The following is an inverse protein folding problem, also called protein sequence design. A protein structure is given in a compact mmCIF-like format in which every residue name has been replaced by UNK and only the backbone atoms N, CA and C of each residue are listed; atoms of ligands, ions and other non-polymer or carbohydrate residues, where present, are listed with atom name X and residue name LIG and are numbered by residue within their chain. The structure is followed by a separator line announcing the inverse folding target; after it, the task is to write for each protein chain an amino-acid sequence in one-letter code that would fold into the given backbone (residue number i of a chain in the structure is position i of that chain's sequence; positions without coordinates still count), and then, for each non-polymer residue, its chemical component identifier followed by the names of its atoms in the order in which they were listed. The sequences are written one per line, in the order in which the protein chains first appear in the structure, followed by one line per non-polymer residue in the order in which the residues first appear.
data_IF_907109525045
#
_entry.id   IF_907109525045
#
_cell.length_a   1.000
_cell.length_b   1.000
_cell.length_c   1.000
_cell.angle_alpha   90.00
_cell.angle_beta   90.00
_cell.angle_gamma   90.00
#
_symmetry.space_group_name_H-M   'P 1'
#
loop_
_entity.id
_entity.type
_entity.pdbx_description
1 polymer ?
#
# COMPACT_ATOMS: atom_id res chain seq x y z
N UNK A 1 17.11 9.60 8.80
CA UNK A 1 17.27 8.89 10.46
C UNK A 1 17.23 7.59 10.74
N UNK A 2 18.11 6.94 11.16
CA UNK A 2 18.31 5.37 11.31
C UNK A 2 17.17 5.13 12.11
N UNK A 3 16.26 4.09 12.34
CA UNK A 3 15.39 3.43 13.10
C UNK A 3 15.75 3.37 14.55
N UNK A 4 17.24 2.81 14.95
CA UNK A 4 17.95 3.37 16.14
C UNK A 4 17.55 4.34 17.07
N UNK A 5 18.18 5.54 16.00
CA UNK A 5 17.43 6.97 16.84
C UNK A 5 15.87 7.57 16.54
N UNK A 6 15.35 6.92 15.36
CA UNK A 6 13.81 7.22 15.46
C UNK A 6 13.10 6.86 16.75
N UNK A 7 13.38 5.19 17.36
CA UNK A 7 12.94 4.94 18.44
C UNK A 7 13.54 5.56 19.94
N UNK A 8 14.65 6.72 19.46
CA UNK A 8 14.70 7.30 21.18
C UNK A 8 14.19 8.15 21.09
N UNK A 9 13.80 9.33 19.74
CA UNK A 9 13.60 10.60 19.09
C UNK A 9 12.52 11.31 19.23
N UNK A 10 11.12 9.80 18.79
CA UNK A 10 9.84 9.82 18.46
C UNK A 10 9.23 8.93 18.99
N UNK A 11 8.43 9.46 19.74
CA UNK A 11 7.09 8.22 20.33
C UNK A 11 6.70 7.64 19.17
N UNK A 12 5.76 6.82 20.27
CA UNK A 12 5.01 5.72 19.46
C UNK A 12 3.64 6.20 18.68
N UNK A 13 2.99 7.19 19.44
CA UNK A 13 2.08 8.20 18.86
C UNK A 13 2.44 9.10 18.40
N UNK A 14 3.68 9.82 18.29
CA UNK A 14 4.14 11.19 17.32
C UNK A 14 4.31 10.02 16.05
N UNK A 15 4.68 8.48 16.35
CA UNK A 15 5.13 8.20 14.86
C UNK A 15 3.47 7.06 14.13
N UNK A 16 2.78 7.53 14.71
CA UNK A 16 1.47 7.09 14.30
C UNK A 16 0.19 8.47 14.00
N UNK A 17 0.59 9.59 13.97
CA UNK A 17 0.35 10.70 13.52
C UNK A 17 1.10 10.92 12.50
N UNK A 18 2.06 10.61 12.48
CA UNK A 18 3.17 11.02 11.03
C UNK A 18 2.27 9.67 10.19
N UNK A 19 2.14 8.59 10.34
CA UNK A 19 1.99 7.39 9.45
C UNK A 19 0.07 8.07 9.17
N UNK A 20 -0.72 8.79 10.12
CA UNK A 20 -2.19 9.16 9.60
C UNK A 20 -1.68 10.15 8.77
N UNK A 21 -0.94 11.50 9.07
CA UNK A 21 -0.48 12.42 8.09
C UNK A 21 -0.20 11.85 6.70
N UNK A 22 0.73 10.59 6.50
CA UNK A 22 1.41 10.29 5.22
C UNK A 22 0.29 9.57 4.39
N UNK A 23 -1.10 9.53 5.15
CA UNK A 23 -2.17 8.51 4.23
C UNK A 23 -3.19 9.14 3.63
N UNK A 24 -2.96 10.92 4.73
CA UNK A 24 -4.12 12.16 3.86
C UNK A 24 -3.15 12.43 2.92
N UNK A 25 -1.70 12.84 2.87
CA UNK A 25 -1.08 13.36 1.91
C UNK A 25 0.69 12.44 2.05
N UNK A 26 0.25 11.92 1.26
CA UNK A 26 1.68 11.01 0.94
C UNK A 26 2.81 11.45 0.73
N UNK A 27 4.25 12.13 1.40
CA UNK A 27 4.98 12.54 1.07
C UNK A 27 5.16 11.99 -0.38
N UNK A 28 6.20 13.10 -0.98
CA UNK A 28 6.91 12.85 -2.14
C UNK A 28 6.16 12.74 -3.67
N UNK A 29 6.94 12.33 -4.38
CA UNK A 29 7.02 12.84 -5.79
C UNK A 29 5.65 12.25 -6.94
N UNK A 30 4.78 11.70 -6.35
CA UNK A 30 3.98 11.10 -7.09
C UNK A 30 2.74 11.55 -7.49
N UNK A 31 2.94 13.09 -7.35
CA UNK A 31 2.08 13.75 -8.16
C UNK A 31 3.47 14.48 -9.36
N UNK A 32 4.28 14.74 -9.00
CA UNK A 32 5.35 15.16 -9.86
C UNK A 32 5.24 14.44 -11.04
N UNK A 33 5.54 12.65 -10.88
CA UNK A 33 5.65 12.03 -11.74
C UNK A 33 4.27 12.08 -12.77
N UNK A 34 3.13 12.01 -12.23
CA UNK A 34 1.80 12.57 -13.03
C UNK A 34 2.25 13.46 -13.35
N UNK A 35 2.68 14.84 -13.32
CA UNK A 35 2.76 15.86 -14.12
C UNK A 35 4.07 15.32 -14.99
N UNK A 36 4.62 14.60 -14.44
CA UNK A 36 6.11 14.46 -16.04
C UNK A 36 5.25 13.51 -16.92
N UNK A 37 4.81 12.36 -16.57
CA UNK A 37 3.83 11.08 -16.97
C UNK A 37 3.34 11.61 -18.32
N UNK A 38 2.30 12.64 -17.79
CA UNK A 38 1.30 13.47 -19.11
C UNK A 38 2.58 14.53 -20.27
N UNK A 39 3.30 14.63 -19.65
CA UNK A 39 4.11 15.52 -20.47
C UNK A 39 4.94 14.69 -21.51
N UNK A 40 5.51 13.18 -20.83
CA UNK A 40 6.22 12.25 -21.75
C UNK A 40 4.79 11.81 -22.34
N UNK A 41 3.73 11.35 -21.95
CA UNK A 41 3.08 10.58 -22.97
C UNK A 41 2.30 11.12 -24.09
N UNK A 42 2.58 13.03 -23.54
CA UNK A 42 2.55 14.13 -25.08
C UNK A 42 3.46 13.81 -26.05
N UNK A 43 4.69 14.09 -25.40
CA UNK A 43 5.90 14.12 -26.03
C UNK A 43 5.99 12.58 -26.86
N UNK A 44 5.74 11.51 -26.68
CA UNK A 44 5.45 10.18 -27.06
C UNK A 44 5.10 9.95 -28.29
N UNK A 45 3.53 10.58 -27.87
CA UNK A 45 2.30 10.16 -28.78
C UNK A 45 2.29 11.47 -29.94
N UNK A 46 3.04 12.52 -29.90
CA UNK A 46 3.29 13.58 -30.98
C UNK A 46 4.26 12.70 -31.91
N UNK A 47 5.52 11.65 -31.69
CA UNK A 47 6.30 11.57 -32.47
C UNK A 47 6.07 10.17 -33.23
N UNK A 48 4.85 9.39 -32.32
CA UNK A 48 4.26 7.75 -32.87
C UNK A 48 3.98 7.58 -33.93
N UNK A 49 3.98 6.40 -34.64
CA UNK A 49 3.10 5.98 -35.70
C UNK A 49 1.70 6.22 -35.26
N UNK A 50 0.78 6.86 -36.04
CA UNK A 50 -0.57 7.00 -35.73
C UNK A 50 -1.48 5.85 -35.55
N UNK A 51 -0.60 4.32 -36.61
CA UNK A 51 -1.33 2.95 -36.56
C UNK A 51 -1.29 2.41 -35.19
N UNK A 52 -0.09 2.62 -34.58
CA UNK A 52 0.05 2.02 -32.97
C UNK A 52 -1.03 2.31 -32.00
N UNK A 53 -1.05 1.79 -31.02
CA UNK A 53 -1.36 2.04 -29.68
C UNK A 53 -0.63 3.36 -29.51
N UNK A 54 -1.71 4.28 -28.66
CA UNK A 54 -1.06 5.11 -27.84
C UNK A 54 -0.96 5.05 -26.47
N UNK A 55 0.24 5.52 -25.88
CA UNK A 55 0.96 5.98 -25.20
C UNK A 55 0.06 6.39 -24.17
N UNK A 56 -0.51 5.82 -22.49
CA UNK A 56 -0.56 6.39 -21.61
C UNK A 56 0.46 7.04 -20.81
N UNK A 57 -0.03 8.55 -20.01
CA UNK A 57 0.70 8.79 -19.16
C UNK A 57 1.46 7.91 -17.74
N UNK A 58 0.48 6.73 -17.75
CA UNK A 58 0.21 5.32 -16.87
C UNK A 58 1.61 4.53 -17.01
N UNK A 59 2.56 4.56 -18.74
CA UNK A 59 2.74 3.88 -19.43
C UNK A 59 4.61 4.80 -18.77
N UNK A 60 4.59 5.47 -18.52
CA UNK A 60 5.77 6.42 -17.71
C UNK A 60 6.01 6.13 -16.43
N UNK A 61 4.77 6.07 -15.28
CA UNK A 61 5.05 5.91 -14.33
C UNK A 61 5.24 4.23 -13.75
N UNK A 62 6.39 4.10 -12.69
CA UNK A 62 6.51 2.57 -12.92
C UNK A 62 5.71 2.30 -11.60
N UNK A 63 4.96 3.10 -10.15
CA UNK A 63 4.18 2.82 -9.33
C UNK A 63 2.68 2.47 -9.72
N UNK A 64 2.25 3.17 -10.85
CA UNK A 64 0.72 2.71 -11.36
C UNK A 64 0.97 1.89 -11.96
N UNK A 65 1.66 0.85 -12.54
CA UNK A 65 1.33 -0.46 -13.12
C UNK A 65 2.06 -1.60 -12.32
N UNK A 66 2.07 -1.25 -10.86
CA UNK A 66 2.25 -2.48 -9.54
C UNK A 66 0.98 -3.25 -9.89
N UNK A 67 1.25 -4.74 -9.96
CA UNK A 67 0.31 -5.59 -10.28
C UNK A 67 0.31 -5.52 -8.99
N UNK A 68 -1.15 -5.34 -8.19
CA UNK A 68 -1.52 -5.83 -6.60
C UNK A 68 -1.41 -7.41 -6.91
N UNK A 69 -0.25 -8.18 -6.40
CA UNK A 69 -0.08 -9.64 -6.29
C UNK A 69 -1.29 -9.57 -5.29
N UNK A 70 -2.42 -10.33 -5.86
CA UNK A 70 -3.04 -10.72 -4.77
C UNK A 70 -2.02 -12.46 -4.09
N UNK A 71 -2.04 -12.10 -2.49
CA UNK A 71 -1.32 -13.04 -2.13
C UNK A 71 -2.28 -14.38 -2.01
N UNK A 72 -2.81 -14.89 -3.03
CA UNK A 72 -3.66 -16.63 -3.03
C UNK A 72 -2.96 -17.49 -2.39
N UNK A 73 -3.30 -17.96 -1.84
CA UNK A 73 -3.06 -19.82 -1.19
C UNK A 73 -3.53 -20.53 -2.00
N UNK A 74 -3.26 -21.91 -2.14
CA UNK A 74 -3.61 -22.88 -2.68
C UNK A 74 -4.62 -23.41 -2.44
N UNK A 75 -4.71 -23.33 -0.59
CA UNK A 75 -5.71 -23.91 0.26
C UNK A 75 -6.60 -22.67 1.00
N UNK A 76 -8.22 -22.56 1.05
CA UNK A 76 -9.08 -21.77 1.08
C UNK A 76 -8.71 -21.43 3.00
N UNK A 77 -8.26 -22.22 3.57
CA UNK A 77 -8.19 -22.22 5.21
C UNK A 77 -6.80 -21.68 5.45
N UNK A 78 -5.92 -21.07 4.57
CA UNK A 78 -4.43 -20.91 5.16
C UNK A 78 -5.07 -19.42 4.20
N UNK A 79 -6.18 -19.26 3.02
CA UNK A 79 -6.38 -17.72 2.90
C UNK A 79 -7.04 -17.17 3.88
N UNK A 80 -8.39 -18.22 4.74
CA UNK A 80 -8.76 -17.21 5.47
C UNK A 80 -7.78 -16.86 6.77
N UNK A 81 -7.04 -17.96 7.07
CA UNK A 81 -6.25 -17.29 8.26
C UNK A 81 -5.26 -16.55 7.93
N UNK A 82 -4.93 -16.05 7.11
CA UNK A 82 -3.91 -14.90 6.63
C UNK A 82 -4.63 -13.98 6.65
N UNK A 83 -5.92 -13.80 6.14
CA UNK A 83 -6.86 -12.50 6.57
C UNK A 83 -6.96 -12.06 8.11
N UNK A 84 -7.35 -13.23 8.49
CA UNK A 84 -7.63 -13.13 10.10
C UNK A 84 -6.44 -12.84 10.69
N UNK A 85 -5.32 -13.18 10.44
CA UNK A 85 -4.09 -12.50 11.22
C UNK A 85 -3.74 -11.59 10.83
N UNK A 86 -4.06 -11.15 9.38
CA UNK A 86 -3.73 -9.61 9.05
C UNK A 86 -4.59 -8.57 9.37
N UNK A 87 -5.95 -8.93 9.40
CA UNK A 87 -6.88 -7.68 10.05
C UNK A 87 -6.92 -7.65 10.88
N UNK A 88 -6.91 -9.01 12.02
CA UNK A 88 -7.44 -9.13 13.50
C UNK A 88 -6.63 -9.38 14.57
N UNK A 89 -5.01 -10.03 13.73
CA UNK A 89 -4.13 -10.52 14.60
C UNK A 89 -4.90 -12.04 15.66
N UNK A 90 -5.62 -12.93 14.80
CA UNK A 90 -5.66 -13.67 15.37
C UNK A 90 -5.70 -15.27 14.39
N UNK A 91 -4.86 -16.02 14.92
CA UNK A 91 -4.22 -17.59 14.39
C UNK A 91 -5.66 -18.03 14.63
N UNK A 92 -6.52 -18.20 13.14
CA UNK A 92 -7.62 -19.53 13.13
C UNK A 92 -6.89 -21.39 13.42
N UNK A 93 -5.41 -20.86 13.43
CA UNK A 93 -5.04 -22.65 13.81
C UNK A 93 -5.10 -22.85 15.09
N UNK A 94 -4.85 -22.15 15.96
CA UNK A 94 -5.43 -22.18 17.39
C UNK A 94 -6.58 -21.97 17.95
N UNK A 95 -7.41 -21.48 17.02
CA UNK A 95 -8.93 -21.53 17.43
C UNK A 95 -9.25 -22.92 17.38
N UNK A 96 -9.55 -23.70 17.69
CA UNK A 96 -9.97 -25.45 18.25
C UNK A 96 -11.44 -24.99 18.59
N UNK A 97 -12.33 -23.94 18.05
CA UNK A 97 -13.94 -23.68 18.78
C UNK A 97 -14.03 -22.83 19.99
N UNK A 98 -12.96 -21.89 20.04
CA UNK A 98 -12.71 -21.19 21.49
C UNK A 98 -13.13 -19.74 21.13
N UNK A 99 -14.34 -19.27 21.73
CA UNK A 99 -14.89 -17.95 21.27
C UNK A 99 -13.66 -17.08 21.67
N UNK A 100 -13.15 -15.74 20.29
CA UNK A 100 -12.69 -14.67 20.87
C UNK A 100 -13.01 -13.79 21.01
N UNK A 101 -12.96 -12.83 22.43
CA UNK A 101 -13.19 -11.68 22.63
C UNK A 101 -12.56 -10.90 22.15
N UNK A 102 -12.34 -10.12 21.28
CA UNK A 102 -11.95 -9.08 20.22
C UNK A 102 -12.40 -8.01 21.69
N UNK A 103 -10.90 -7.34 22.41
CA UNK A 103 -11.21 -6.20 22.93
C UNK A 103 -10.38 -5.45 22.46
N UNK A 104 -11.26 -4.46 21.94
CA UNK A 104 -11.70 -3.31 21.22
C UNK A 104 -10.85 -2.22 22.12
N UNK A 105 -9.56 -1.83 22.14
CA UNK A 105 -9.39 -1.16 23.40
C UNK A 105 -9.55 0.48 22.74
N UNK A 106 -10.83 0.83 22.97
CA UNK A 106 -11.22 2.44 22.74
C UNK A 106 -10.28 2.77 23.89
N UNK A 107 -9.10 3.18 23.57
CA UNK A 107 -8.69 4.73 23.92
C UNK A 107 -9.50 5.97 23.34
N UNK A 108 -10.33 6.18 24.50
CA UNK A 108 -10.77 7.18 24.40
C UNK A 108 -9.90 8.66 24.97
#
# INVERSE_FOLDING_TARGET
MSVARAQREITSVEFADWMAFYNIEPFGDRIADIRMGMLAATTANIHRDPKTKAFEPADFMPWVKQPKKEVLFDDPKDQARFVALAMFGIDLSQAKGKKFKVKRNRND
#
